data_IF_221973058322
#
_entry.id   IF_221973058322
#
_cell.length_a   1.000
_cell.length_b   1.000
_cell.length_c   1.000
_cell.angle_alpha   90.00
_cell.angle_beta   90.00
_cell.angle_gamma   90.00
#
_symmetry.space_group_name_H-M   'P 1'
#
loop_
_entity.id
_entity.type
_entity.pdbx_description
1 polymer ?
#
# COMPACT_ATOMS: atom_id res chain seq x y z
N UNK A 1 13.40 -8.76 63.85
CA UNK A 1 15.00 -8.61 62.63
C UNK A 1 14.37 -8.72 61.92
N UNK A 2 14.35 -7.92 60.84
CA UNK A 2 13.86 -7.97 59.42
C UNK A 2 14.53 -8.64 58.81
N UNK A 3 13.72 -9.92 57.98
CA UNK A 3 14.88 -11.14 57.04
C UNK A 3 15.27 -10.41 55.93
N UNK A 4 16.71 -10.77 55.55
CA UNK A 4 17.68 -10.69 54.68
C UNK A 4 16.73 -10.33 52.80
N UNK A 5 15.42 -10.85 52.82
CA UNK A 5 14.40 -11.59 51.56
C UNK A 5 14.02 -9.76 51.53
N UNK A 6 13.04 -9.23 52.03
CA UNK A 6 12.52 -7.82 52.26
C UNK A 6 13.40 -6.46 51.48
N UNK A 7 14.77 -7.01 51.40
CA UNK A 7 15.72 -6.20 51.63
C UNK A 7 16.16 -6.03 49.57
N UNK A 8 15.84 -7.03 49.18
CA UNK A 8 16.10 -7.73 48.07
C UNK A 8 14.99 -7.20 47.08
N UNK A 9 13.93 -7.21 47.60
CA UNK A 9 12.36 -6.76 46.80
C UNK A 9 12.94 -5.22 46.61
N UNK A 10 12.71 -4.29 47.64
CA UNK A 10 13.24 -3.14 47.38
C UNK A 10 14.16 -2.65 46.70
N UNK A 11 15.88 -3.41 46.18
CA UNK A 11 16.46 -3.12 45.72
C UNK A 11 15.78 -2.87 43.71
N UNK A 12 14.95 -3.82 43.22
CA UNK A 12 14.89 -4.12 41.75
C UNK A 12 13.87 -3.01 41.51
N UNK A 13 13.05 -2.27 42.18
CA UNK A 13 12.51 -0.97 41.62
C UNK A 13 13.05 0.56 41.62
N UNK A 14 13.97 0.30 41.86
CA UNK A 14 15.15 1.38 41.60
C UNK A 14 15.87 1.36 40.18
N UNK A 15 15.95 0.49 39.62
CA UNK A 15 16.26 0.43 38.19
C UNK A 15 15.20 0.12 37.29
N UNK A 16 14.33 1.16 37.03
CA UNK A 16 13.61 1.90 35.77
C UNK A 16 14.14 2.45 34.94
N UNK A 17 14.94 2.18 33.74
CA UNK A 17 15.76 2.94 32.99
C UNK A 17 14.20 3.94 32.00
N UNK A 18 13.85 5.40 31.69
CA UNK A 18 13.60 5.63 31.61
C UNK A 18 13.15 5.03 29.81
N UNK A 19 11.81 4.70 29.67
CA UNK A 19 11.47 4.41 28.56
C UNK A 19 11.05 5.83 27.41
N UNK A 20 12.72 5.29 26.84
CA UNK A 20 12.40 6.87 25.48
C UNK A 20 11.32 5.91 24.73
N UNK A 21 10.28 6.66 24.52
CA UNK A 21 9.09 7.34 23.96
C UNK A 21 9.91 7.15 22.98
N UNK A 22 10.31 6.36 21.88
CA UNK A 22 10.26 6.21 20.62
C UNK A 22 9.24 6.98 19.98
N UNK A 23 9.61 8.25 19.55
CA UNK A 23 8.64 8.56 18.52
C UNK A 23 8.43 7.71 17.51
N UNK A 24 7.25 6.76 17.42
CA UNK A 24 6.92 6.46 15.88
C UNK A 24 7.57 7.05 15.19
N UNK A 25 8.40 7.12 14.21
CA UNK A 25 8.27 8.26 13.06
C UNK A 25 7.03 7.12 12.34
N UNK A 26 6.22 8.11 11.38
CA UNK A 26 4.92 7.96 11.40
C UNK A 26 6.06 6.78 10.07
N UNK A 27 5.31 5.29 10.42
CA UNK A 27 5.24 4.42 9.36
C UNK A 27 5.34 4.66 7.81
N UNK A 28 5.88 4.82 7.13
CA UNK A 28 5.21 4.90 5.39
C UNK A 28 4.30 3.66 5.64
N UNK A 29 3.08 3.75 6.28
CA UNK A 29 2.01 2.96 6.57
C UNK A 29 1.25 2.63 5.25
N UNK A 30 2.31 1.53 4.40
CA UNK A 30 1.27 0.93 3.20
C UNK A 30 0.55 0.74 3.71
N UNK A 31 -0.96 1.30 3.46
CA UNK A 31 -2.55 1.45 3.42
C UNK A 31 -2.55 -0.31 2.13
N UNK A 32 -1.77 -0.70 1.07
CA UNK A 32 -2.38 -1.72 0.79
C UNK A 32 -1.62 -2.62 1.62
N UNK A 33 -2.66 -3.86 1.41
CA UNK A 33 -2.20 -5.10 2.04
C UNK A 33 -1.50 -6.06 0.90
N UNK A 34 -0.61 -6.81 1.24
CA UNK A 34 0.79 -7.52 0.88
C UNK A 34 0.02 -8.10 -0.43
N UNK A 35 -1.24 -8.83 -0.02
CA UNK A 35 -1.98 -9.26 -1.47
C UNK A 35 -1.89 -8.93 -2.32
N UNK A 36 -2.50 -7.49 -2.68
CA UNK A 36 -3.14 -6.77 -3.05
C UNK A 36 -1.85 -6.25 -4.05
N UNK A 37 -0.52 -6.00 -3.18
CA UNK A 37 0.69 -5.24 -4.38
C UNK A 37 1.23 -6.97 -4.72
N UNK A 38 1.46 -8.11 -4.21
CA UNK A 38 1.41 -9.48 -4.72
C UNK A 38 0.61 -9.20 -6.23
N UNK A 39 -1.21 -9.40 -6.21
CA UNK A 39 -1.49 -9.08 -6.86
C UNK A 39 -1.22 -7.85 -8.37
N UNK A 40 -1.03 -7.18 -8.06
CA UNK A 40 -0.68 -6.23 -8.99
C UNK A 40 1.08 -6.39 -9.64
N UNK A 41 1.46 -6.74 -8.94
CA UNK A 41 2.96 -7.18 -9.20
C UNK A 41 3.05 -8.41 -10.16
N UNK A 42 1.98 -10.05 -10.13
CA UNK A 42 1.66 -10.44 -11.00
C UNK A 42 1.06 -9.70 -12.26
N UNK A 43 0.43 -9.36 -12.22
CA UNK A 43 -0.73 -8.28 -13.41
C UNK A 43 0.46 -7.57 -14.24
N UNK A 44 1.21 -6.89 -13.29
CA UNK A 44 1.98 -5.71 -14.11
C UNK A 44 2.97 -6.68 -14.96
N UNK A 45 4.07 -8.12 -14.05
CA UNK A 45 4.86 -8.71 -15.21
C UNK A 45 4.07 -9.45 -16.20
N UNK A 46 2.69 -9.62 -16.53
CA UNK A 46 2.07 -10.17 -17.32
C UNK A 46 2.20 -9.94 -18.22
N UNK A 47 1.92 -8.28 -18.42
CA UNK A 47 2.65 -7.08 -19.33
C UNK A 47 3.76 -6.91 -19.88
N UNK A 48 4.69 -7.36 -18.90
CA UNK A 48 6.20 -6.88 -19.13
C UNK A 48 7.08 -7.94 -19.16
N UNK A 49 7.22 -9.35 -19.40
CA UNK A 49 7.71 -9.93 -19.73
C UNK A 49 8.12 -11.06 -18.61
N UNK A 50 7.35 -11.47 -17.31
CA UNK A 50 7.34 -12.07 -16.61
C UNK A 50 8.97 -12.72 -15.67
N UNK A 51 10.15 -11.78 -15.94
CA UNK A 51 11.69 -11.74 -15.97
C UNK A 51 11.42 -11.11 -14.18
N UNK A 52 12.72 -11.58 -13.87
CA UNK A 52 13.08 -11.05 -12.32
C UNK A 52 13.04 -9.42 -12.15
N UNK A 53 14.01 -8.81 -13.99
CA UNK A 53 14.10 -7.16 -13.79
C UNK A 53 12.63 -6.75 -14.14
N UNK A 54 11.74 -7.61 -14.70
CA UNK A 54 10.16 -6.95 -14.60
C UNK A 54 9.61 -7.18 -13.24
N UNK A 55 9.60 -7.97 -12.42
CA UNK A 55 9.25 -8.15 -11.01
C UNK A 55 9.77 -7.22 -10.25
N UNK A 56 11.12 -6.74 -10.23
CA UNK A 56 11.58 -5.19 -10.19
C UNK A 56 11.36 -4.04 -10.17
N UNK A 57 11.11 -4.20 -11.46
CA UNK A 57 10.03 -2.77 -11.94
C UNK A 57 8.72 -2.66 -11.49
N UNK A 58 8.10 -3.72 -11.59
CA UNK A 58 6.39 -3.95 -11.19
C UNK A 58 6.38 -3.73 -9.91
N UNK A 59 7.84 -4.09 -8.87
CA UNK A 59 7.53 -3.95 -7.28
C UNK A 59 7.83 -2.37 -7.12
N UNK A 60 8.75 -1.67 -7.64
CA UNK A 60 8.79 0.04 -7.77
C UNK A 60 7.80 0.55 -8.10
N UNK A 61 6.79 0.13 -9.22
CA UNK A 61 5.63 1.09 -9.58
C UNK A 61 4.27 1.04 -8.49
N UNK A 62 4.15 -0.36 -8.30
CA UNK A 62 3.03 -0.10 -6.88
C UNK A 62 3.93 0.66 -5.55
N UNK A 63 5.10 0.89 -5.69
CA UNK A 63 5.46 1.21 -4.35
C UNK A 63 5.08 3.16 -4.69
N UNK A 64 5.59 3.31 -5.72
CA UNK A 64 5.11 4.37 -6.15
C UNK A 64 3.78 5.15 -6.29
N UNK A 65 3.02 4.09 -6.71
CA UNK A 65 1.14 4.06 -6.61
C UNK A 65 1.39 4.56 -5.36
N UNK A 66 1.59 3.62 -4.14
CA UNK A 66 0.93 3.63 -2.86
C UNK A 66 1.52 5.08 -2.46
N UNK A 67 2.37 5.36 -2.80
CA UNK A 67 2.60 7.03 -2.61
C UNK A 67 2.09 7.99 -2.84
N UNK A 68 1.37 7.79 -3.73
CA UNK A 68 0.53 9.04 -4.18
C UNK A 68 -1.12 8.90 -4.23
N UNK A 69 -1.38 7.08 -4.01
CA UNK A 69 -3.08 6.83 -4.56
C UNK A 69 -3.05 6.26 -2.97
N UNK A 70 -4.66 6.34 -2.05
CA UNK A 70 -4.63 5.60 -0.89
C UNK A 70 -5.56 4.32 -1.69
N UNK A 71 -5.52 3.35 -0.75
CA UNK A 71 -5.76 2.15 -1.07
C UNK A 71 -7.41 1.90 -1.62
N UNK A 72 -8.28 2.72 -0.59
CA UNK A 72 -9.72 2.67 -0.81
C UNK A 72 -9.88 3.34 -2.36
N UNK A 73 -9.08 4.09 -2.77
CA UNK A 73 -8.59 5.10 -4.51
C UNK A 73 -8.63 4.13 -5.36
N UNK A 74 -7.58 3.04 -4.56
CA UNK A 74 -6.93 2.16 -5.82
C UNK A 74 -8.25 0.86 -6.13
N UNK A 75 -8.74 0.70 -5.21
CA UNK A 75 -10.21 -0.16 -5.07
C UNK A 75 -11.05 0.21 -5.88
N UNK A 76 -11.45 1.56 -5.56
CA UNK A 76 -12.56 1.90 -6.23
C UNK A 76 -12.49 2.28 -7.61
N UNK A 77 -11.41 2.91 -8.46
CA UNK A 77 -10.90 2.71 -9.40
C UNK A 77 -10.79 1.52 -10.11
N UNK A 78 -9.90 -0.04 -9.88
CA UNK A 78 -10.22 -0.93 -10.74
C UNK A 78 -11.86 -1.48 -10.48
N UNK A 79 -12.62 -1.29 -9.21
CA UNK A 79 -13.99 -1.75 -9.63
C UNK A 79 -14.48 -0.78 -10.76
N UNK A 80 -14.19 0.38 -10.94
CA UNK A 80 -14.90 0.72 -12.29
C UNK A 80 -14.07 0.05 -13.00
N UNK A 81 -12.79 0.06 -13.45
CA UNK A 81 -12.24 -0.52 -14.77
C UNK A 81 -13.13 -2.15 -15.05
N UNK A 82 -13.19 -2.96 -13.74
CA UNK A 82 -13.81 -4.17 -14.02
C UNK A 82 -15.29 -3.71 -14.64
N UNK A 83 -16.16 -3.13 -13.69
CA UNK A 83 -17.73 -3.13 -14.21
C UNK A 83 -17.12 -2.46 -15.81
N UNK A 84 -16.39 -1.49 -16.42
CA UNK A 84 -16.52 -1.47 -17.34
C UNK A 84 -15.97 -2.36 -18.59
N UNK A 85 -15.49 -3.13 -18.15
CA UNK A 85 -15.56 -4.78 -18.85
C UNK A 85 -16.86 -5.09 -19.58
N UNK A 86 -17.79 -5.42 -18.20
CA UNK A 86 -18.65 -6.04 -18.97
C UNK A 86 -19.77 -5.62 -20.13
N UNK A 87 -20.49 -6.46 -20.30
CA UNK A 87 -21.80 -6.21 -21.66
C UNK A 87 -22.93 -5.73 -21.38
N UNK A 88 -23.37 -4.91 -21.94
CA UNK A 88 -25.11 -4.36 -21.64
C UNK A 88 -25.10 -2.89 -21.28
N UNK A 89 -26.30 -2.75 -20.70
CA UNK A 89 -26.76 -1.81 -20.19
C UNK A 89 -25.77 -1.42 -18.89
N UNK A 90 -25.61 -1.90 -18.32
CA UNK A 90 -25.03 -1.56 -16.66
C UNK A 90 -23.36 -1.29 -16.96
N UNK A 91 -22.46 -1.80 -17.80
CA UNK A 91 -21.41 -1.51 -18.34
C UNK A 91 -21.29 -0.21 -19.11
N UNK A 92 -22.06 0.32 -19.12
CA UNK A 92 -22.41 1.79 -20.50
C UNK A 92 -22.71 2.33 -19.61
N UNK A 93 -23.77 2.46 -18.28
CA UNK A 93 -23.32 3.40 -17.05
C UNK A 93 -21.95 3.77 -16.44
N UNK A 94 -21.27 2.75 -16.14
CA UNK A 94 -20.03 2.91 -15.85
C UNK A 94 -18.70 3.54 -16.95
N UNK A 95 -19.10 3.50 -17.87
CA UNK A 95 -18.19 3.84 -19.10
C UNK A 95 -18.78 5.68 -19.22
N UNK A 96 -19.86 5.95 -18.82
CA UNK A 96 -20.87 7.59 -19.41
C UNK A 96 -20.55 8.12 -18.03
N UNK A 97 -20.37 7.40 -16.83
CA UNK A 97 -20.79 8.45 -15.91
C UNK A 97 -19.31 9.12 -15.21
N UNK A 98 -18.96 10.68 -15.40
CA UNK A 98 -18.17 11.68 -15.40
C UNK A 98 -17.26 11.27 -14.67
N UNK A 99 -18.00 11.41 -13.09
CA UNK A 99 -17.57 10.49 -11.28
C UNK A 99 -16.48 9.79 -11.38
N UNK A 100 -16.88 8.38 -12.87
CA UNK A 100 -15.74 7.11 -12.84
C UNK A 100 -14.70 7.56 -13.19
N UNK A 101 -14.99 8.50 -14.53
CA UNK A 101 -13.69 8.98 -14.88
C UNK A 101 -12.97 9.78 -15.10
N UNK A 102 -13.06 10.93 -13.79
CA UNK A 102 -12.57 11.55 -13.07
C UNK A 102 -11.91 10.52 -12.06
N UNK A 103 -12.19 9.41 -11.24
CA UNK A 103 -11.33 8.36 -10.19
C UNK A 103 -10.23 7.28 -11.20
N UNK A 104 -10.96 6.98 -12.14
CA UNK A 104 -9.67 6.55 -13.14
C UNK A 104 -8.96 7.16 -13.62
N UNK A 105 -8.69 8.76 -14.06
CA UNK A 105 -7.74 9.33 -14.73
C UNK A 105 -6.97 9.80 -13.26
N UNK A 106 -7.40 9.84 -12.08
CA UNK A 106 -6.43 9.96 -11.00
C UNK A 106 -5.45 8.19 -11.38
N UNK A 107 -5.94 7.15 -11.56
CA UNK A 107 -5.48 6.28 -11.01
C UNK A 107 -4.39 6.07 -11.88
N UNK A 108 -4.60 6.83 -13.48
CA UNK A 108 -3.66 6.87 -14.24
C UNK A 108 -3.18 7.64 -14.81
N UNK A 109 -2.95 8.74 -13.48
CA UNK A 109 -2.16 10.32 -13.76
C UNK A 109 -0.91 9.09 -12.46
N UNK A 110 -1.45 8.54 -11.84
CA UNK A 110 0.01 7.90 -10.49
C UNK A 110 0.47 6.95 -11.52
N UNK A 111 -0.10 5.86 -12.00
CA UNK A 111 0.39 4.80 -12.79
C UNK A 111 1.56 5.59 -14.46
N UNK A 112 1.12 6.65 -14.60
CA UNK A 112 2.19 7.44 -16.09
C UNK A 112 3.49 7.68 -14.66
N UNK A 113 3.12 8.26 -13.67
CA UNK A 113 4.09 8.28 -12.75
C UNK A 113 5.42 7.43 -12.54
N UNK A 114 4.40 6.49 -12.30
CA UNK A 114 5.35 5.38 -12.14
C UNK A 114 5.70 4.54 -13.19
N UNK A 115 5.30 4.32 -14.06
CA UNK A 115 5.91 4.25 -15.42
C UNK A 115 7.23 5.25 -15.78
N UNK A 116 7.50 6.40 -15.65
CA UNK A 116 8.45 7.39 -15.83
C UNK A 116 9.53 6.95 -14.35
N UNK A 117 9.25 6.67 -13.32
CA UNK A 117 10.24 6.40 -12.25
C UNK A 117 11.02 5.42 -12.56
N UNK A 118 9.94 3.63 -12.81
CA UNK A 118 10.31 2.38 -12.43
C UNK A 118 10.70 1.92 -14.07
N UNK A 119 10.15 2.28 -15.43
CA UNK A 119 10.42 1.89 -16.33
C UNK A 119 10.88 2.39 -17.58
N UNK A 120 11.38 3.45 -17.31
CA UNK A 120 12.41 4.13 -17.84
C UNK A 120 13.81 4.08 -18.08
#
# INVERSE_FOLDING_TARGET
>A
MPRPIEAIVAALLAFCPPTLAAAAAPAFENDYPTEARVDYVFGCMAANGQTHDAMQRCSCSIDVIASILPYDRYVEAETILSMRQGIGLQANVFRSTKQFDDIVADLRRTQAEAEIRCFK
#
